data_IF_042928941172
#
_entry.id   IF_042928941172
#
_cell.length_a   1.000
_cell.length_b   1.000
_cell.length_c   1.000
_cell.angle_alpha   90.00
_cell.angle_beta   90.00
_cell.angle_gamma   90.00
#
_symmetry.space_group_name_H-M   'P 1'
#
loop_
_entity.id
_entity.type
_entity.pdbx_description
1 polymer ?
#
# COMPACT_ATOMS: atom_id res chain seq x y z
N UNK A 1 5.26 16.83 -14.76
CA UNK A 1 5.35 15.19 -15.47
C UNK A 1 4.82 15.23 -16.45
N UNK A 2 5.39 14.45 -17.44
CA UNK A 2 4.44 14.57 -18.87
C UNK A 2 3.55 13.37 -18.62
N UNK A 3 2.52 13.61 -19.50
CA UNK A 3 1.47 12.16 -19.67
C UNK A 3 1.75 11.20 -19.65
N UNK A 4 3.22 11.01 -20.30
CA UNK A 4 3.63 9.50 -20.25
C UNK A 4 4.01 9.51 -18.48
N UNK A 5 4.46 9.70 -18.48
CA UNK A 5 4.75 9.54 -16.47
C UNK A 5 3.39 8.98 -16.13
N UNK A 6 2.60 10.02 -16.18
CA UNK A 6 1.35 9.62 -15.41
C UNK A 6 0.89 8.71 -16.27
N UNK A 7 1.13 8.00 -17.46
CA UNK A 7 0.41 6.35 -17.92
C UNK A 7 1.57 5.55 -17.55
N UNK A 8 2.98 5.43 -17.05
CA UNK A 8 3.52 4.64 -16.63
C UNK A 8 3.77 4.44 -14.92
N UNK A 9 2.77 5.67 -14.16
CA UNK A 9 2.81 5.54 -12.96
C UNK A 9 1.44 4.61 -12.94
N UNK A 10 0.77 5.03 -13.35
CA UNK A 10 -0.90 4.34 -14.08
C UNK A 10 -0.98 2.65 -13.61
N UNK A 11 0.49 2.35 -14.79
CA UNK A 11 0.52 0.92 -15.01
C UNK A 11 1.39 -0.10 -14.11
N UNK A 12 2.07 1.02 -13.22
CA UNK A 12 3.04 0.62 -12.23
C UNK A 12 2.26 0.23 -10.90
N UNK A 13 1.37 1.10 -10.84
CA UNK A 13 0.34 0.75 -10.04
C UNK A 13 -1.13 -0.07 -10.37
N UNK A 14 -1.37 -0.43 -11.07
CA UNK A 14 -1.75 -1.48 -11.94
C UNK A 14 -0.67 -2.90 -11.49
N UNK A 15 0.17 -3.23 -11.77
CA UNK A 15 0.79 -4.28 -11.98
C UNK A 15 1.01 -4.11 -10.30
N UNK A 16 0.82 -3.56 -9.23
CA UNK A 16 0.85 -3.65 -8.10
C UNK A 16 -0.44 -4.51 -7.27
N UNK A 17 -1.09 -4.14 -7.78
CA UNK A 17 -2.42 -5.53 -7.85
C UNK A 17 -2.05 -6.82 -7.30
N UNK A 18 -0.80 -7.18 -7.53
CA UNK A 18 -0.73 -8.59 -7.52
C UNK A 18 -0.31 -8.45 -6.08
N UNK A 19 -0.79 -9.53 -5.35
CA UNK A 19 -0.28 -9.99 -4.02
C UNK A 19 1.14 -10.16 -3.83
N UNK A 20 1.40 -9.43 -2.43
CA UNK A 20 3.12 -9.32 -2.49
C UNK A 20 3.87 -8.34 -2.93
N UNK A 21 3.04 -7.47 -3.70
CA UNK A 21 3.35 -6.25 -4.17
C UNK A 21 2.98 -5.15 -4.05
N UNK A 22 4.44 -4.14 -3.34
CA UNK A 22 3.74 -3.06 -3.06
C UNK A 22 3.40 -1.89 -3.53
N UNK A 23 2.23 -1.22 -3.60
CA UNK A 23 1.60 -0.02 -4.13
C UNK A 23 2.80 0.76 -4.63
N UNK A 24 2.60 1.27 -3.39
CA UNK A 24 3.50 2.49 -2.59
C UNK A 24 4.73 2.69 -3.50
N UNK A 25 5.55 1.53 -2.93
CA UNK A 25 6.94 0.85 -3.67
C UNK A 25 6.79 1.44 -5.29
N UNK A 26 6.33 0.22 -5.80
CA UNK A 26 6.15 0.09 -7.37
C UNK A 26 6.29 1.43 -7.98
N UNK A 27 5.24 2.19 -7.47
CA UNK A 27 4.74 3.64 -8.09
C UNK A 27 6.18 4.40 -7.61
N UNK A 28 6.35 4.54 -6.61
CA UNK A 28 7.76 5.68 -5.77
C UNK A 28 9.01 5.58 -7.25
N UNK A 29 8.99 4.14 -7.27
CA UNK A 29 10.56 3.77 -7.56
C UNK A 29 10.14 3.98 -9.20
N UNK A 30 8.91 3.54 -9.88
CA UNK A 30 8.79 4.31 -11.38
C UNK A 30 8.76 5.87 -11.34
N UNK A 31 8.27 6.50 -10.32
CA UNK A 31 8.52 8.54 -10.30
C UNK A 31 9.90 8.79 -10.09
N UNK A 32 10.36 8.01 -9.29
CA UNK A 32 12.06 7.82 -9.69
C UNK A 32 13.11 7.47 -10.85
N UNK A 33 12.84 6.62 -11.42
CA UNK A 33 13.35 6.06 -12.72
C UNK A 33 12.70 7.20 -13.62
N UNK A 34 12.17 8.12 -13.41
CA UNK A 34 11.27 9.11 -14.37
C UNK A 34 11.71 10.86 -13.97
N UNK A 35 13.10 10.34 -13.20
CA UNK A 35 13.72 11.73 -12.59
C UNK A 35 13.16 12.53 -11.78
N UNK A 36 11.53 12.53 -10.98
CA UNK A 36 11.48 12.76 -9.95
C UNK A 36 12.21 12.29 -8.69
N UNK A 37 12.35 13.89 -8.10
CA UNK A 37 12.62 13.94 -6.53
C UNK A 37 12.12 12.37 -5.68
N UNK A 38 13.06 11.87 -5.25
CA UNK A 38 12.23 11.06 -3.87
C UNK A 38 11.08 11.18 -3.21
N UNK A 39 10.91 12.40 -3.06
CA UNK A 39 9.98 13.23 -1.91
C UNK A 39 8.80 12.88 -3.15
N UNK A 40 9.53 13.72 -4.03
CA UNK A 40 7.80 13.79 -5.17
C UNK A 40 7.05 12.52 -5.29
N UNK A 41 8.22 11.60 -5.76
CA UNK A 41 7.71 9.97 -6.08
C UNK A 41 7.06 9.82 -4.90
N UNK A 42 7.01 9.76 -4.06
CA UNK A 42 6.45 9.39 -2.68
C UNK A 42 5.40 9.87 -2.45
N UNK A 43 5.29 11.31 -2.64
CA UNK A 43 3.82 12.10 -2.57
C UNK A 43 2.53 11.51 -3.50
N UNK A 44 3.46 11.41 -4.72
CA UNK A 44 1.95 11.43 -5.94
C UNK A 44 1.99 9.58 -5.93
N UNK A 45 2.72 8.23 -5.55
CA UNK A 45 2.57 7.32 -5.00
C UNK A 45 1.35 7.28 -3.84
N UNK A 46 1.46 7.87 -3.23
CA UNK A 46 0.60 8.10 -1.77
C UNK A 46 -1.06 8.74 -2.52
N UNK A 47 -0.77 9.33 -3.74
CA UNK A 47 -1.96 10.31 -3.69
C UNK A 47 -3.33 9.22 -5.25
N UNK A 48 -1.89 8.79 -5.88
CA UNK A 48 -2.72 7.36 -6.45
C UNK A 48 -3.25 6.32 -5.72
N UNK A 49 -2.94 6.25 -4.58
CA UNK A 49 -3.24 4.87 -3.57
C UNK A 49 -4.52 5.15 -3.56
N UNK A 50 -5.02 6.36 -3.33
CA UNK A 50 -6.17 6.96 -2.50
C UNK A 50 -7.60 6.35 -3.50
N UNK A 51 -7.40 6.68 -4.89
CA UNK A 51 -8.85 6.18 -5.83
C UNK A 51 -8.89 4.68 -5.57
N UNK A 52 -7.61 3.97 -5.54
CA UNK A 52 -8.07 2.74 -5.80
C UNK A 52 -8.02 1.65 -4.13
N UNK A 53 -7.30 2.79 -3.08
CA UNK A 53 -8.30 2.53 -1.65
C UNK A 53 -9.96 2.74 -1.44
N UNK A 54 -10.53 3.89 -2.44
CA UNK A 54 -11.77 3.58 -2.50
C UNK A 54 -12.76 3.19 -3.20
N UNK A 55 -11.92 2.47 -4.58
CA UNK A 55 -12.69 1.79 -5.00
C UNK A 55 -13.00 0.08 -4.10
N UNK A 56 -11.57 -0.36 -3.44
CA UNK A 56 -11.81 -1.70 -2.74
C UNK A 56 -12.95 -1.17 -1.16
N UNK A 57 -12.98 -0.33 -0.90
CA UNK A 57 -13.58 0.07 0.20
C UNK A 57 -15.36 -0.44 -0.52
N UNK A 58 -15.62 0.46 -1.52
CA UNK A 58 -16.94 0.24 -2.36
C UNK A 58 -16.91 -1.21 -2.81
N UNK A 59 -16.08 -1.78 -3.09
CA UNK A 59 -16.64 -3.22 -3.19
C UNK A 59 -16.49 -3.88 -2.07
N UNK A 60 -16.09 -3.85 -0.62
CA UNK A 60 -15.85 -4.57 0.26
C UNK A 60 -17.33 -3.97 1.15
N UNK A 61 -17.53 -3.09 0.70
CA UNK A 61 -18.95 -2.69 1.23
C UNK A 61 -20.37 -3.31 0.53
N UNK A 62 -20.33 -3.63 -0.83
CA UNK A 62 -20.99 -4.40 -1.30
C UNK A 62 -20.93 -5.21 -1.55
N UNK A 63 -19.77 -6.01 -0.75
CA UNK A 63 -19.41 -7.83 -0.47
C UNK A 63 -20.55 -7.46 0.79
N UNK A 64 -20.25 -6.90 1.75
CA UNK A 64 -20.76 -6.50 3.51
C UNK A 64 -22.27 -6.90 3.37
N UNK A 65 -23.04 -5.95 2.37
CA UNK A 65 -24.18 -5.47 1.81
C UNK A 65 -24.98 -7.08 1.32
N UNK A 66 -24.45 -7.63 0.49
CA UNK A 66 -24.93 -8.58 -0.17
C UNK A 66 -24.89 -9.94 0.61
N UNK A 67 -23.99 -9.91 1.57
CA UNK A 67 -23.64 -11.24 2.22
C UNK A 67 -25.13 -11.41 3.66
N UNK A 68 -26.00 -10.08 3.41
CA UNK A 68 -26.94 -10.01 4.55
C UNK A 68 -26.38 -8.99 5.77
N UNK A 69 -27.21 -8.21 5.93
CA UNK A 69 -27.32 -7.32 7.38
C UNK A 69 -27.63 -8.13 8.59
N UNK A 70 -27.79 -9.18 8.30
CA UNK A 70 -27.99 -10.16 9.80
C UNK A 70 -26.78 -10.51 10.42
N UNK A 71 -26.27 -10.03 10.08
CA UNK A 71 -24.59 -10.64 10.83
C UNK A 71 -23.79 -9.17 11.51
N UNK A 72 -24.67 -7.99 11.26
CA UNK A 72 -23.85 -7.21 12.01
C UNK A 72 -24.42 -7.60 13.39
N UNK A 73 -23.50 -8.31 13.53
CA UNK A 73 -24.18 -7.86 15.21
C UNK A 73 -23.39 -6.72 16.75
N UNK A 74 -23.68 -6.63 17.36
CA UNK A 74 -22.73 -5.45 18.18
C UNK A 74 -21.34 -5.90 18.45
N UNK A 75 -21.07 -6.99 18.41
CA UNK A 75 -19.82 -7.97 18.34
C UNK A 75 -19.01 -7.39 17.25
N UNK A 76 -19.47 -7.57 16.25
CA UNK A 76 -18.93 -7.28 14.79
C UNK A 76 -18.85 -5.60 14.93
N UNK A 77 -19.28 -4.99 14.70
CA UNK A 77 -18.90 -3.44 14.81
C UNK A 77 -18.17 -3.54 15.93
N UNK A 78 -17.77 -3.41 17.21
CA UNK A 78 -16.80 -3.39 18.02
C UNK A 78 -15.85 -3.62 17.45
N UNK A 79 -15.63 -4.52 16.88
CA UNK A 79 -13.76 -5.79 16.31
C UNK A 79 -14.02 -4.61 14.93
N UNK A 80 -14.81 -4.08 14.07
CA UNK A 80 -14.39 -3.39 12.97
C UNK A 80 -14.08 -1.83 13.59
N UNK A 81 -14.45 -1.19 14.44
CA UNK A 81 -13.94 0.20 15.13
C UNK A 81 -12.76 -0.48 15.70
N UNK A 82 -12.57 -1.32 16.62
CA UNK A 82 -11.44 -1.84 17.12
C UNK A 82 -10.32 -2.07 16.13
N UNK A 83 -10.16 -3.10 14.82
CA UNK A 83 -9.48 -2.79 13.77
C UNK A 83 -9.12 -2.03 12.78
N UNK A 84 -9.90 -0.92 13.28
CA UNK A 84 -9.73 0.29 12.12
C UNK A 84 -9.12 1.24 12.95
N UNK A 85 -9.32 1.48 14.59
CA UNK A 85 -8.25 2.60 15.24
C UNK A 85 -6.59 1.31 15.32
N UNK A 86 -6.73 0.45 15.65
CA UNK A 86 -5.34 -0.17 15.07
C UNK A 86 -4.49 -0.34 13.50
N UNK A 87 -5.61 -0.02 12.51
CA UNK A 87 -4.63 -0.08 11.69
C UNK A 87 -4.66 1.58 10.83
N UNK A 88 -5.12 2.19 11.81
CA UNK A 88 -4.62 3.59 11.72
C UNK A 88 -3.74 4.36 12.61
N UNK A 89 -3.37 3.65 13.31
CA UNK A 89 -2.12 3.92 14.32
C UNK A 89 -0.98 3.25 13.53
N UNK A 90 -1.22 1.94 13.44
CA UNK A 90 -0.25 1.13 12.13
C UNK A 90 -0.12 2.48 10.85
N UNK A 91 -0.66 3.00 10.38
CA UNK A 91 -0.78 3.54 8.64
C UNK A 91 0.07 4.53 9.36
N UNK A 92 0.00 5.66 10.41
CA UNK A 92 0.65 6.74 11.11
C UNK A 92 2.02 6.30 11.17
N UNK A 93 2.52 5.34 11.48
CA UNK A 93 3.87 4.77 12.10
C UNK A 93 4.15 4.46 10.89
N UNK A 94 3.41 3.49 9.62
CA UNK A 94 4.00 3.49 8.33
C UNK A 94 4.67 3.98 7.72
N UNK A 95 3.29 5.39 7.16
CA UNK A 95 4.00 6.46 6.48
C UNK A 95 5.90 7.07 7.01
N UNK A 96 5.40 7.43 8.71
CA UNK A 96 6.30 8.03 8.84
C UNK A 96 7.84 7.21 8.74
N UNK A 97 7.90 6.04 8.76
CA UNK A 97 8.70 5.43 8.59
C UNK A 97 9.39 5.25 7.28
N UNK A 98 8.17 4.99 6.55
CA UNK A 98 8.73 5.54 5.06
C UNK A 98 9.10 6.75 4.27
N UNK A 99 8.89 7.95 4.73
CA UNK A 99 9.23 9.22 4.95
C UNK A 99 10.63 9.10 5.03
N UNK A 100 11.16 8.62 6.39
CA UNK A 100 12.68 8.35 6.88
C UNK A 100 13.14 7.66 6.27
N UNK A 101 13.05 6.66 5.41
CA UNK A 101 13.54 5.81 4.79
C UNK A 101 13.89 6.51 3.51
N UNK A 102 12.89 7.00 2.40
CA UNK A 102 12.98 7.43 1.30
C UNK A 102 14.07 8.97 1.51
N UNK A 103 13.78 9.69 2.51
CA UNK A 103 14.25 11.20 2.59
C UNK A 103 15.67 10.89 2.85
N UNK A 104 16.22 9.87 3.66
CA UNK A 104 17.34 9.88 4.53
C UNK A 104 18.42 8.71 3.72
N UNK A 105 17.64 7.55 3.43
CA UNK A 105 18.65 6.64 3.49
C UNK A 105 18.39 6.37 1.75
N UNK A 106 17.75 6.48 0.92
CA UNK A 106 17.35 6.08 -0.31
C UNK A 106 16.49 4.97 -0.08
N UNK A 107 15.74 4.21 -1.57
CA UNK A 107 15.03 3.44 -1.87
C UNK A 107 16.13 1.51 -2.07
N UNK A 108 17.04 2.28 -1.89
CA UNK A 108 18.03 1.05 -2.48
C UNK A 108 17.93 0.40 -1.05
N UNK A 109 18.09 0.69 0.19
CA UNK A 109 18.39 0.28 1.24
C UNK A 109 17.05 -0.85 1.56
N UNK A 110 16.02 -0.18 1.26
CA UNK A 110 14.93 -0.71 1.40
C UNK A 110 14.44 -2.45 0.73
N UNK A 111 15.44 -2.32 -0.37
CA UNK A 111 15.74 -4.01 -1.26
C UNK A 111 15.91 -4.91 -0.29
N UNK A 112 16.86 -4.64 0.58
CA UNK A 112 17.71 -5.38 1.57
C UNK A 112 16.45 -5.76 2.58
N UNK A 113 15.93 -5.03 3.10
CA UNK A 113 14.14 -5.67 3.73
C UNK A 113 13.55 -6.45 3.33
N UNK A 114 13.47 -6.16 1.97
CA UNK A 114 12.24 -7.27 0.94
C UNK A 114 12.60 -8.61 0.87
N UNK A 115 14.27 -8.65 0.47
CA UNK A 115 14.71 -10.09 0.28
C UNK A 115 14.64 -10.37 1.49
N UNK A 116 15.18 -9.71 2.69
CA UNK A 116 15.08 -10.62 3.92
C UNK A 116 13.78 -11.22 4.25
N UNK A 117 12.89 -10.30 4.29
CA UNK A 117 11.20 -10.66 4.42
C UNK A 117 10.76 -11.87 3.54
N UNK A 118 11.45 -11.54 2.48
CA UNK A 118 10.64 -13.10 1.43
C UNK A 118 11.50 -14.11 1.96
N UNK A 119 12.77 -14.29 2.16
CA UNK A 119 13.20 -15.26 2.63
C UNK A 119 12.79 -16.13 3.96
N UNK A 120 12.52 -15.25 4.91
CA UNK A 120 11.86 -15.42 6.06
C UNK A 120 10.81 -16.18 6.08
N UNK A 121 9.48 -15.91 4.93
CA UNK A 121 8.43 -16.44 4.66
C UNK A 121 8.80 -17.25 3.83
N UNK A 122 9.60 -17.58 2.57
CA UNK A 122 10.08 -18.85 2.49
C UNK A 122 10.13 -19.91 2.90
N UNK A 123 11.25 -19.70 4.27
CA UNK A 123 11.88 -20.63 5.24
C UNK A 123 10.76 -21.20 6.09
N UNK A 124 9.74 -20.01 6.60
CA UNK A 124 8.72 -20.42 7.30
C UNK A 124 7.26 -21.68 6.77
N UNK A 125 7.30 -21.15 4.92
CA UNK A 125 7.00 -22.02 4.58
C UNK A 125 7.15 -23.49 3.84
N UNK A 126 8.29 -23.39 3.94
CA UNK A 126 9.19 -24.77 3.78
C UNK A 126 9.24 -25.35 5.18
N UNK A 127 8.43 -24.55 6.62
CA UNK A 127 8.52 -26.13 7.68
C UNK A 127 7.10 -26.05 8.03
#
# INVERSE_FOLDING_TARGET
MSRLDAVLLGLGSALAMLPGVSRVGVSTSVGISRGATPQNAYKWALLISIPALVVHIVLDLVSVVSAGLGQLDFSFILQCIMCGCAAYIGAIGAISLMKMIVYRSGIENFSYYCWGAALFTFILYMI
#
